data_IF_834754957406
#
_entry.id   IF_834754957406
#
_cell.length_a   1.000
_cell.length_b   1.000
_cell.length_c   1.000
_cell.angle_alpha   90.00
_cell.angle_beta   90.00
_cell.angle_gamma   90.00
#
_symmetry.space_group_name_H-M   'P 1'
#
loop_
_entity.id
_entity.type
_entity.pdbx_description
1 polymer ?
#
# COMPACT_ATOMS: atom_id res chain seq x y z
N UNK A 1 32.92 -64.73 -35.01
CA UNK A 1 32.23 -63.64 -34.67
C UNK A 1 32.77 -62.74 -33.78
N UNK A 2 33.18 -61.70 -34.34
CA UNK A 2 33.35 -60.39 -33.39
C UNK A 2 32.43 -59.34 -33.17
N UNK A 3 32.35 -58.83 -31.95
CA UNK A 3 32.11 -57.76 -31.70
C UNK A 3 31.97 -57.56 -29.85
N UNK A 4 32.87 -57.11 -29.35
CA UNK A 4 32.93 -55.45 -29.01
C UNK A 4 32.69 -55.06 -28.02
N UNK A 5 33.55 -55.36 -27.01
CA UNK A 5 33.07 -54.41 -25.24
C UNK A 5 34.19 -52.91 -25.39
N UNK A 6 32.87 -52.61 -25.05
CA UNK A 6 33.38 -50.91 -25.18
C UNK A 6 34.39 -50.42 -24.37
N UNK A 7 35.42 -50.05 -25.05
CA UNK A 7 36.75 -49.29 -24.44
C UNK A 7 36.31 -48.09 -23.42
N UNK A 8 35.92 -48.67 -21.77
CA UNK A 8 35.93 -47.75 -20.66
C UNK A 8 37.33 -46.78 -21.16
N UNK A 9 37.23 -45.29 -21.42
CA UNK A 9 37.19 -44.08 -21.48
C UNK A 9 38.53 -43.87 -19.94
N UNK A 10 39.99 -44.40 -20.25
CA UNK A 10 40.60 -43.39 -18.50
C UNK A 10 39.66 -42.47 -18.16
N UNK A 11 39.47 -42.74 -17.28
CA UNK A 11 38.97 -41.13 -16.37
C UNK A 11 40.32 -40.55 -15.67
N UNK A 12 41.23 -39.52 -16.45
CA UNK A 12 42.21 -39.14 -15.93
C UNK A 12 41.98 -37.93 -14.81
N UNK A 13 41.95 -38.33 -13.44
CA UNK A 13 41.63 -37.89 -12.40
C UNK A 13 42.71 -36.40 -12.22
N UNK A 14 42.53 -35.15 -12.95
CA UNK A 14 43.48 -34.24 -12.73
C UNK A 14 43.67 -33.57 -11.31
N UNK A 15 44.88 -33.29 -10.92
CA UNK A 15 45.04 -32.91 -9.70
C UNK A 15 44.44 -31.73 -8.98
N UNK A 16 43.90 -31.45 -7.73
CA UNK A 16 42.97 -30.22 -7.57
C UNK A 16 43.03 -29.14 -7.67
N UNK A 17 44.85 -28.75 -8.07
CA UNK A 17 45.14 -27.64 -7.91
C UNK A 17 45.18 -27.20 -9.44
N UNK A 18 44.17 -27.75 -10.33
CA UNK A 18 44.65 -27.85 -11.70
C UNK A 18 42.89 -27.81 -12.46
N UNK A 19 42.20 -27.61 -11.45
CA UNK A 19 40.53 -27.17 -11.37
C UNK A 19 40.64 -26.16 -12.25
N UNK A 20 39.72 -25.28 -12.63
CA UNK A 20 39.46 -24.01 -12.96
C UNK A 20 38.43 -23.90 -11.62
N UNK A 21 39.00 -23.04 -10.83
CA UNK A 21 38.06 -22.59 -9.67
C UNK A 21 36.81 -22.22 -10.33
N UNK A 22 35.51 -22.08 -9.61
CA UNK A 22 34.01 -21.23 -10.30
C UNK A 22 34.36 -19.88 -9.36
N UNK A 23 33.73 -18.96 -10.26
CA UNK A 23 33.63 -17.43 -10.04
C UNK A 23 32.84 -17.79 -8.50
N UNK A 24 33.59 -16.71 -7.65
CA UNK A 24 32.99 -16.49 -6.24
C UNK A 24 31.18 -16.87 -6.53
N UNK A 25 31.18 -15.89 -7.58
CA UNK A 25 29.47 -15.42 -7.02
C UNK A 25 28.86 -16.56 -7.46
N UNK A 26 29.25 -17.93 -8.40
CA UNK A 26 28.71 -18.94 -8.67
C UNK A 26 28.97 -20.46 -7.72
N UNK A 27 30.06 -20.35 -6.93
CA UNK A 27 30.12 -20.79 -5.95
C UNK A 27 28.99 -20.12 -4.72
N UNK A 28 28.79 -19.03 -4.29
CA UNK A 28 28.15 -18.98 -3.55
C UNK A 28 26.51 -18.93 -4.16
N UNK A 29 26.07 -18.98 -5.54
CA UNK A 29 25.20 -19.29 -5.89
C UNK A 29 24.81 -20.76 -5.53
N UNK A 30 26.04 -21.51 -5.88
CA UNK A 30 25.55 -23.26 -5.51
C UNK A 30 25.67 -23.20 -4.37
N UNK A 31 26.45 -22.42 -3.37
CA UNK A 31 26.16 -23.06 -1.80
C UNK A 31 25.24 -22.89 -1.41
N UNK A 32 24.26 -22.29 -1.87
CA UNK A 32 22.60 -21.33 -1.51
C UNK A 32 23.07 -20.22 -0.69
N UNK A 33 24.77 -19.55 -0.82
CA UNK A 33 24.89 -18.48 -0.13
C UNK A 33 24.53 -17.40 -0.33
N UNK A 34 23.71 -16.95 -2.02
CA UNK A 34 23.00 -15.76 -2.54
C UNK A 34 21.65 -15.77 -1.77
N UNK A 35 21.17 -14.82 -1.21
CA UNK A 35 20.33 -14.28 -0.38
C UNK A 35 19.49 -13.57 -1.25
N UNK A 36 19.86 -13.02 -2.34
CA UNK A 36 19.18 -12.55 -3.75
C UNK A 36 18.34 -12.71 -3.85
N UNK A 37 17.75 -13.69 -4.13
CA UNK A 37 16.78 -14.85 -4.37
C UNK A 37 15.54 -14.57 -3.19
N UNK A 38 15.93 -14.73 -2.13
CA UNK A 38 14.80 -14.83 -1.03
C UNK A 38 14.77 -13.05 -1.27
N UNK A 39 15.48 -12.11 -1.15
CA UNK A 39 15.36 -10.76 -1.12
C UNK A 39 13.52 -10.53 -2.00
N UNK A 40 12.70 -10.27 -1.51
CA UNK A 40 11.90 -9.45 -1.67
C UNK A 40 11.47 -8.11 -1.37
N UNK A 41 11.47 -7.11 -2.34
CA UNK A 41 11.48 -6.12 -1.75
C UNK A 41 9.95 -5.51 -1.31
N UNK A 42 9.27 -5.68 0.21
CA UNK A 42 8.04 -5.53 0.63
C UNK A 42 7.74 -4.26 0.22
N UNK A 43 6.69 -3.51 -0.49
CA UNK A 43 5.97 -2.83 -0.68
C UNK A 43 5.88 -2.14 0.62
N UNK A 44 6.10 -1.22 1.72
CA UNK A 44 5.75 -0.37 2.97
C UNK A 44 4.42 -0.73 2.96
N UNK A 45 4.10 -1.92 3.76
CA UNK A 45 2.62 -1.93 4.28
C UNK A 45 2.52 -0.87 5.67
N UNK A 46 1.46 0.09 5.58
CA UNK A 46 1.66 1.10 6.65
C UNK A 46 1.93 -0.09 7.83
N UNK A 47 2.98 0.25 8.87
CA UNK A 47 2.69 -0.48 9.89
C UNK A 47 2.38 0.50 11.21
N UNK A 48 0.85 0.01 11.18
CA UNK A 48 0.03 0.70 11.98
C UNK A 48 0.14 -0.71 13.40
N UNK A 49 0.86 -0.09 14.65
CA UNK A 49 0.86 -0.82 15.62
C UNK A 49 -0.37 -1.33 16.58
N UNK A 50 -1.05 -0.31 15.92
CA UNK A 50 -2.41 -0.07 16.93
C UNK A 50 -3.27 -1.42 16.82
N UNK A 51 -3.55 -2.00 17.44
CA UNK A 51 -4.45 -3.71 17.72
C UNK A 51 -5.64 -3.63 17.58
N UNK A 52 -6.44 -2.35 17.17
CA UNK A 52 -7.84 -1.60 16.61
C UNK A 52 -7.80 -1.22 15.56
N UNK A 53 -7.70 -1.29 13.99
CA UNK A 53 -7.34 0.07 13.14
C UNK A 53 -8.48 -0.61 11.94
N UNK A 54 -9.03 0.88 11.89
CA UNK A 54 -10.45 0.57 10.81
C UNK A 54 -9.41 0.95 9.64
N UNK A 55 -8.37 1.83 9.32
CA UNK A 55 -7.67 2.12 8.01
C UNK A 55 -6.43 2.08 8.45
N UNK A 56 -5.44 1.09 7.82
CA UNK A 56 -4.01 1.51 8.22
C UNK A 56 -3.72 2.90 8.39
N UNK A 57 -3.17 3.44 9.18
CA UNK A 57 -2.27 4.67 8.87
C UNK A 57 -3.68 5.80 9.38
N UNK A 58 -4.79 5.47 9.88
CA UNK A 58 -5.34 6.89 9.74
C UNK A 58 -5.97 6.39 11.66
N UNK A 59 -6.01 7.40 12.32
CA UNK A 59 -6.67 7.57 13.41
C UNK A 59 -7.87 7.42 13.26
N UNK A 60 -8.40 5.86 14.04
CA UNK A 60 -10.07 6.18 14.35
C UNK A 60 -10.92 7.42 14.20
N UNK A 61 -11.22 8.11 14.43
CA UNK A 61 -11.70 9.32 15.09
C UNK A 61 -11.81 9.98 13.80
N UNK A 62 -10.33 10.32 12.76
CA UNK A 62 -10.15 10.94 11.63
C UNK A 62 -11.00 10.26 10.57
N UNK A 63 -11.07 8.74 10.55
CA UNK A 63 -11.32 8.19 9.43
C UNK A 63 -13.44 7.81 9.73
N UNK A 64 -13.40 8.38 11.16
CA UNK A 64 -15.20 8.46 10.86
C UNK A 64 -15.28 9.71 10.38
N UNK A 65 -14.24 11.06 10.85
CA UNK A 65 -14.80 12.18 10.64
C UNK A 65 -14.53 12.42 8.98
N UNK A 66 -13.99 11.49 8.07
CA UNK A 66 -14.00 12.07 6.99
C UNK A 66 -15.36 11.01 6.75
N UNK A 67 -15.27 9.88 6.82
CA UNK A 67 -16.66 8.67 6.75
C UNK A 67 -18.10 9.80 6.62
N UNK A 68 -18.50 10.85 8.13
CA UNK A 68 -19.26 11.24 8.16
C UNK A 68 -19.73 12.40 6.97
N UNK A 69 -18.16 13.57 6.77
CA UNK A 69 -18.41 14.43 6.03
C UNK A 69 -18.63 14.06 4.57
N UNK A 70 -18.26 12.75 4.05
CA UNK A 70 -18.54 11.63 2.73
C UNK A 70 -19.75 12.11 2.69
N UNK A 71 -20.29 11.50 3.28
CA UNK A 71 -21.70 10.80 3.56
C UNK A 71 -22.93 11.74 3.47
N UNK A 72 -22.29 13.46 4.28
CA UNK A 72 -23.07 14.39 3.87
C UNK A 72 -23.13 15.08 3.12
N UNK A 73 -21.85 14.70 2.08
CA UNK A 73 -21.77 15.28 0.77
C UNK A 73 -22.70 14.51 -0.32
N UNK A 74 -22.71 13.25 -0.04
CA UNK A 74 -23.21 12.40 -0.78
C UNK A 74 -24.73 12.51 -1.14
N UNK A 75 -25.18 12.95 -0.05
CA UNK A 75 -26.69 12.65 0.45
C UNK A 75 -27.29 14.44 0.14
N UNK A 76 -26.33 15.35 0.25
CA UNK A 76 -26.81 16.78 -0.75
C UNK A 76 -26.82 16.52 -2.21
N UNK A 77 -25.27 15.84 -2.29
CA UNK A 77 -25.35 15.85 -4.12
C UNK A 77 -26.99 14.72 -4.50
N UNK A 78 -26.88 14.07 -3.83
CA UNK A 78 -28.63 13.13 -3.88
C UNK A 78 -29.82 14.07 -3.67
N UNK A 79 -30.11 14.61 -2.85
CA UNK A 79 -30.82 15.61 -2.56
C UNK A 79 -30.96 16.56 -4.07
N UNK A 80 -30.05 16.78 -3.93
CA UNK A 80 -29.92 17.92 -4.90
C UNK A 80 -30.07 17.56 -6.50
N UNK A 81 -30.42 16.46 -6.94
CA UNK A 81 -30.62 15.70 -8.27
C UNK A 81 -28.73 16.00 -8.76
N UNK A 82 -27.91 16.34 -8.42
CA UNK A 82 -26.69 16.62 -8.76
C UNK A 82 -26.25 15.37 -9.04
N UNK A 83 -26.57 14.72 -10.37
CA UNK A 83 -25.09 13.31 -10.66
C UNK A 83 -24.51 13.54 -10.97
N UNK A 84 -23.52 14.64 -11.30
CA UNK A 84 -22.18 14.61 -11.59
C UNK A 84 -21.27 14.82 -10.26
N UNK A 85 -22.00 15.76 -8.94
CA UNK A 85 -21.74 15.73 -7.73
C UNK A 85 -21.55 14.65 -6.73
N UNK A 86 -22.36 13.72 -7.30
CA UNK A 86 -22.46 12.07 -6.75
C UNK A 86 -22.21 11.61 -7.32
N UNK A 87 -21.52 11.29 -9.05
CA UNK A 87 -20.94 10.07 -9.28
C UNK A 87 -19.35 10.36 -8.67
N UNK A 88 -18.92 11.70 -8.25
CA UNK A 88 -17.26 12.45 -7.81
C UNK A 88 -17.42 11.78 -7.02
N UNK A 89 -18.54 12.14 -6.07
CA UNK A 89 -18.15 11.31 -4.49
C UNK A 89 -18.54 9.65 -4.54
N UNK A 90 -18.95 9.53 -5.18
CA UNK A 90 -19.25 8.17 -5.04
C UNK A 90 -17.75 7.04 -5.60
N UNK A 91 -17.19 7.96 -6.50
CA UNK A 91 -16.20 7.31 -7.28
C UNK A 91 -15.00 7.44 -6.54
N UNK A 92 -14.70 8.85 -5.29
CA UNK A 92 -13.45 8.89 -4.61
C UNK A 92 -13.93 8.13 -3.37
N UNK A 93 -15.51 7.86 -2.85
CA UNK A 93 -15.13 7.11 -1.67
C UNK A 93 -15.12 5.74 -2.03
N UNK A 94 -15.55 5.03 -3.37
CA UNK A 94 -15.16 3.83 -3.41
C UNK A 94 -13.67 3.30 -3.55
N UNK A 95 -12.55 4.30 -3.98
CA UNK A 95 -11.03 4.28 -4.00
C UNK A 95 -10.38 4.37 -3.06
N UNK A 96 -11.48 5.36 -2.36
CA UNK A 96 -10.95 5.22 -0.14
C UNK A 96 -11.37 4.15 0.58
N UNK A 97 -11.95 3.42 0.20
CA UNK A 97 -12.93 2.75 0.81
C UNK A 97 -13.96 3.18 1.93
N UNK A 98 -14.52 4.27 2.29
CA UNK A 98 -14.72 5.26 3.22
C UNK A 98 -16.08 4.57 4.19
N UNK A 99 -16.70 3.44 3.92
CA UNK A 99 -17.17 3.06 5.04
C UNK A 99 -16.48 2.34 5.54
N UNK A 100 -15.38 1.27 5.53
CA UNK A 100 -14.18 0.94 6.22
C UNK A 100 -14.20 2.16 7.68
N UNK A 101 -14.08 3.54 7.72
CA UNK A 101 -14.45 4.29 8.66
C UNK A 101 -15.41 3.84 10.21
N UNK A 102 -16.53 3.03 9.35
CA UNK A 102 -17.58 3.04 10.28
C UNK A 102 -17.64 1.17 10.84
N UNK A 103 -16.34 0.41 10.22
CA UNK A 103 -16.64 -0.65 10.22
C UNK A 103 -17.31 -1.72 9.29
N UNK A 104 -18.00 -0.90 8.23
CA UNK A 104 -19.11 -1.74 7.05
C UNK A 104 -18.29 -2.48 6.61
N UNK A 105 -18.79 -3.57 6.38
CA UNK A 105 -18.04 -4.82 5.45
C UNK A 105 -17.62 -4.69 4.21
N UNK A 106 -18.62 -3.85 3.44
CA UNK A 106 -18.80 -3.89 1.75
C UNK A 106 -19.59 -2.76 1.03
N UNK A 107 -19.22 -2.46 0.34
CA UNK A 107 -19.64 -1.20 -0.97
C UNK A 107 -21.34 -1.44 -0.57
N UNK A 108 -21.86 -2.21 -1.30
CA UNK A 108 -22.72 -2.40 -1.58
C UNK A 108 -24.02 -2.28 -0.41
N UNK A 109 -23.52 -2.61 1.02
CA UNK A 109 -24.40 -2.88 2.32
C UNK A 109 -23.89 -1.00 3.00
N UNK A 110 -23.06 -0.34 2.77
CA UNK A 110 -23.31 0.86 2.82
C UNK A 110 -23.88 1.68 1.78
N UNK A 111 -23.90 1.45 0.56
CA UNK A 111 -24.97 2.21 -0.12
C UNK A 111 -26.51 2.16 0.11
N UNK A 112 -26.65 0.72 0.07
CA UNK A 112 -28.25 0.75 0.22
C UNK A 112 -28.90 0.72 2.11
N UNK A 113 -28.12 0.34 2.78
CA UNK A 113 -27.99 0.55 4.48
C UNK A 113 -27.85 2.38 4.96
N UNK A 114 -26.90 2.55 4.39
CA UNK A 114 -26.04 4.01 5.07
C UNK A 114 -26.60 5.34 4.04
N UNK A 115 -26.58 5.31 2.50
CA UNK A 115 -27.36 6.14 1.46
C UNK A 115 -28.48 6.27 1.15
N UNK A 116 -28.88 4.52 1.79
CA UNK A 116 -30.46 4.73 1.16
C UNK A 116 -30.59 4.83 -0.76
N UNK A 117 -29.89 4.96 -1.56
CA UNK A 117 -29.30 4.45 -2.68
C UNK A 117 -29.82 2.83 -2.80
N UNK A 118 -30.14 2.60 -3.90
CA UNK A 118 -30.14 1.55 -5.08
C UNK A 118 -28.39 1.32 -5.53
N UNK A 119 -27.64 -0.19 -5.20
CA UNK A 119 -27.15 -0.46 -5.48
C UNK A 119 -26.30 -0.78 -7.07
N UNK A 120 -27.21 -1.33 -7.60
CA UNK A 120 -27.40 -0.99 -9.50
C UNK A 120 -26.68 0.32 -9.60
N UNK A 121 -27.77 1.43 -9.20
CA UNK A 121 -27.68 2.72 -9.87
C UNK A 121 -26.14 2.97 -9.56
N UNK A 122 -25.86 3.11 -7.94
CA UNK A 122 -24.52 3.61 -7.40
C UNK A 122 -23.28 2.80 -8.22
N UNK A 123 -23.74 1.45 -8.41
CA UNK A 123 -22.33 0.88 -9.19
C UNK A 123 -22.35 1.41 -10.68
N UNK A 124 -23.46 1.89 -11.42
CA UNK A 124 -23.01 2.44 -12.70
C UNK A 124 -22.40 4.30 -12.51
N UNK A 125 -22.77 4.78 -11.65
CA UNK A 125 -22.09 5.94 -11.19
C UNK A 125 -20.57 6.16 -11.05
N UNK A 126 -20.53 4.92 -9.91
CA UNK A 126 -18.65 4.70 -9.90
C UNK A 126 -18.16 3.93 -10.78
N UNK A 127 -18.42 3.29 -11.42
CA UNK A 127 -18.07 2.33 -12.91
C UNK A 127 -17.03 1.81 -12.43
N UNK A 128 -15.78 1.69 -12.92
CA UNK A 128 -14.76 0.94 -12.58
C UNK A 128 -13.42 1.39 -11.45
N UNK A 129 -14.27 2.09 -10.57
CA UNK A 129 -13.29 2.79 -9.29
C UNK A 129 -12.52 2.23 -8.57
N UNK A 130 -11.18 1.71 -8.68
CA UNK A 130 -10.67 -0.08 -8.30
C UNK A 130 -10.14 0.86 -6.63
N UNK A 131 -9.90 0.13 -5.81
CA UNK A 131 -9.52 0.87 -4.64
C UNK A 131 -7.92 1.36 -4.73
N UNK A 132 -7.92 2.59 -3.97
CA UNK A 132 -6.19 3.34 -4.03
C UNK A 132 -5.43 2.20 -3.19
N UNK A 133 -3.74 2.68 -2.84
CA UNK A 133 -3.18 1.59 -2.47
C UNK A 133 -3.13 2.35 -0.75
N UNK A 134 -2.80 1.80 -0.04
CA UNK A 134 -3.23 2.05 1.38
C UNK A 134 -2.30 3.56 2.30
N UNK A 135 -1.38 3.92 1.05
CA UNK A 135 -0.21 4.97 1.59
C UNK A 135 -1.35 6.24 1.08
N UNK A 136 -1.98 6.31 0.17
CA UNK A 136 -2.26 7.43 -0.77
C UNK A 136 -4.03 7.46 0.46
N UNK A 137 -4.68 5.97 0.37
CA UNK A 137 -5.86 6.29 1.43
C UNK A 137 -5.15 6.93 2.48
N UNK A 138 -4.20 6.82 3.14
CA UNK A 138 -3.91 7.14 4.45
C UNK A 138 -3.96 8.55 4.66
N UNK A 139 -3.29 9.09 3.50
CA UNK A 139 -2.58 10.40 3.35
C UNK A 139 -4.09 11.06 2.85
N UNK A 140 -4.73 11.07 2.14
CA UNK A 140 -6.18 11.31 1.87
C UNK A 140 -7.00 11.56 2.63
N UNK A 141 -7.13 10.41 3.67
CA UNK A 141 -8.10 10.54 4.54
C UNK A 141 -7.27 11.81 5.95
N UNK A 142 -6.45 11.48 5.98
CA UNK A 142 -5.51 12.30 6.95
C UNK A 142 -5.95 13.69 6.59
N UNK A 143 -5.31 14.39 5.49
CA UNK A 143 -5.64 15.29 4.90
C UNK A 143 -6.79 15.85 5.48
N UNK A 144 -8.42 15.17 4.19
CA UNK A 144 -9.42 15.56 4.50
C UNK A 144 -9.74 15.79 5.71
N UNK A 145 -9.65 14.74 6.96
CA UNK A 145 -9.67 15.24 8.06
C UNK A 145 -9.49 16.49 8.70
N UNK A 146 -8.52 16.96 8.19
CA UNK A 146 -7.63 18.08 8.72
C UNK A 146 -8.53 19.06 8.20
N UNK A 147 -9.51 18.93 6.77
CA UNK A 147 -9.62 19.89 6.21
C UNK A 147 -11.65 20.17 6.97
N UNK A 148 -12.15 19.03 7.23
CA UNK A 148 -13.24 18.77 7.99
C UNK A 148 -13.08 19.37 9.01
N UNK A 149 -12.29 18.98 9.81
CA UNK A 149 -12.14 19.41 11.56
C UNK A 149 -12.22 21.08 11.40
N UNK A 150 -11.85 22.16 9.94
CA UNK A 150 -11.84 23.11 9.93
C UNK A 150 -13.28 23.69 8.88
N UNK A 151 -14.05 22.94 8.81
CA UNK A 151 -15.08 22.65 7.65
C UNK A 151 -14.89 24.27 6.83
N UNK A 152 -13.79 23.38 6.09
CA UNK A 152 -13.24 24.18 4.99
C UNK A 152 -12.80 23.78 3.81
N UNK A 153 -13.52 23.17 3.54
CA UNK A 153 -13.41 22.11 2.08
C UNK A 153 -13.27 21.17 1.76
N UNK A 154 -12.64 20.61 1.02
CA UNK A 154 -12.64 18.82 0.37
C UNK A 154 -11.48 18.80 -0.07
N UNK A 155 -10.93 17.57 -0.10
CA UNK A 155 -9.81 16.80 -1.10
C UNK A 155 -10.53 16.23 -2.21
N UNK A 156 -10.03 16.26 -3.71
CA UNK A 156 -10.41 16.00 -4.64
C UNK A 156 -8.84 14.93 -5.01
N UNK A 157 -8.94 13.78 -6.09
CA UNK A 157 -8.25 13.34 -6.49
C UNK A 157 -8.23 14.06 -8.12
N UNK A 158 -7.24 14.53 -8.96
CA UNK A 158 -7.66 15.07 -10.19
C UNK A 158 -6.23 14.42 -10.88
N UNK A 159 -6.38 13.87 -12.08
CA UNK A 159 -5.24 13.89 -13.08
C UNK A 159 -3.71 13.16 -12.12
N UNK A 160 -4.18 12.21 -11.03
CA UNK A 160 -3.12 11.61 -10.36
C UNK A 160 -2.37 12.70 -8.60
N UNK A 161 -3.42 13.53 -8.49
CA UNK A 161 -2.57 14.87 -7.88
C UNK A 161 -3.95 14.74 -6.75
N UNK A 162 -3.66 14.98 -5.55
CA UNK A 162 -4.73 15.70 -4.43
C UNK A 162 -4.48 17.24 -4.83
N UNK A 163 -5.98 17.64 -5.27
CA UNK A 163 -6.27 18.90 -4.91
C UNK A 163 -7.32 19.07 -3.81
N UNK A 164 -6.62 20.85 -3.55
CA UNK A 164 -7.50 20.95 -1.85
C UNK A 164 -8.56 21.88 -2.70
N UNK A 165 -9.75 21.81 -2.26
CA UNK A 165 -10.90 22.60 -2.99
C UNK A 165 -11.21 23.45 -1.55
N UNK A 166 -11.00 24.73 -1.15
CA UNK A 166 -11.13 25.44 0.27
C UNK A 166 -11.46 26.63 -0.25
N UNK A 167 -12.37 26.84 1.50
CA UNK A 167 -12.49 28.19 1.63
C UNK A 167 -11.67 29.09 1.83
N UNK A 168 -11.68 30.06 1.00
CA UNK A 168 -10.59 30.95 1.20
C UNK A 168 -10.18 31.68 2.43
N UNK A 169 -11.39 32.04 3.11
CA UNK A 169 -11.67 32.76 4.80
C UNK A 169 -10.90 31.59 5.79
N UNK A 170 -11.11 30.50 5.49
CA UNK A 170 -10.69 29.33 6.62
C UNK A 170 -9.46 28.56 5.80
N UNK A 171 -8.98 28.63 5.17
CA UNK A 171 -7.53 27.90 4.04
C UNK A 171 -6.16 28.29 5.05
N UNK A 172 -6.06 29.18 5.99
CA UNK A 172 -4.96 28.87 7.00
C UNK A 172 -4.81 27.99 8.41
N UNK A 173 -6.23 28.18 8.78
CA UNK A 173 -6.35 27.47 9.73
C UNK A 173 -6.47 25.90 9.00
N UNK A 174 -7.26 25.16 7.90
CA UNK A 174 -7.53 24.55 7.51
C UNK A 174 -6.35 23.81 7.00
N UNK A 175 -4.93 24.19 6.66
CA UNK A 175 -3.63 24.25 6.13
C UNK A 175 -2.82 24.09 7.24
N UNK A 176 -3.48 24.24 8.38
CA UNK A 176 -2.24 24.01 9.59
C UNK A 176 -2.87 22.79 10.21
N UNK A 177 -4.05 22.27 10.06
CA UNK A 177 -4.63 21.06 10.83
C UNK A 177 -4.32 20.03 9.73
N UNK A 178 -4.43 20.08 8.41
CA UNK A 178 -3.84 19.41 7.33
C UNK A 178 -2.26 18.78 7.36
N UNK A 179 -1.63 19.92 7.97
CA UNK A 179 0.18 19.75 7.87
C UNK A 179 0.63 19.07 8.99
N UNK A 180 -0.53 19.24 10.44
CA UNK A 180 -0.20 18.49 11.60
C UNK A 180 -0.78 16.99 11.09
N UNK A 181 -1.43 17.05 10.41
CA UNK A 181 -2.41 15.33 10.61
C UNK A 181 -1.38 14.83 9.48
N UNK A 182 -0.51 15.13 8.61
CA UNK A 182 0.11 14.79 7.52
C UNK A 182 1.24 14.35 7.89
N UNK A 183 1.95 14.93 8.67
CA UNK A 183 3.00 15.13 9.23
C UNK A 183 3.86 13.75 9.71
N UNK A 184 2.81 13.06 10.50
CA UNK A 184 3.52 11.67 10.55
C UNK A 184 4.03 10.78 9.77
N UNK A 185 3.48 10.67 8.15
CA UNK A 185 3.68 9.83 7.40
C UNK A 185 4.55 10.72 7.00
N UNK A 186 5.33 12.04 6.74
CA UNK A 186 7.15 12.46 6.48
C UNK A 186 8.06 11.75 7.21
N UNK A 187 7.65 11.60 8.56
CA UNK A 187 8.72 10.62 9.47
C UNK A 187 8.62 9.40 9.72
N UNK A 188 7.74 8.68 8.58
CA UNK A 188 7.65 6.97 8.64
C UNK A 188 8.47 6.99 7.27
N UNK A 189 8.59 8.06 6.28
CA UNK A 189 9.23 7.79 5.01
C UNK A 189 10.97 8.17 5.44
N UNK A 190 11.24 8.17 7.10
CA UNK A 190 12.77 8.53 6.73
C UNK A 190 13.21 6.86 7.32
N UNK A 191 12.36 6.11 8.05
CA UNK A 191 12.80 5.47 8.61
C UNK A 191 13.48 3.97 7.41
N UNK A 192 14.34 3.55 7.78
CA UNK A 192 15.23 2.24 6.86
C UNK A 192 14.25 1.41 6.43
N UNK A 193 14.18 1.38 5.22
CA UNK A 193 13.09 0.17 4.38
C UNK A 193 13.45 -1.45 4.49
N UNK A 194 12.80 -1.95 5.64
CA UNK A 194 13.11 -3.15 6.05
C UNK A 194 13.04 -4.53 4.95
N UNK A 195 14.17 -4.84 4.68
CA UNK A 195 14.44 -5.72 3.57
C UNK A 195 14.28 -7.50 4.46
N UNK A 196 13.36 -7.64 3.83
CA UNK A 196 12.51 -9.17 4.41
C UNK A 196 12.78 -10.15 3.49
N UNK A 197 13.56 -10.90 4.27
CA UNK A 197 14.61 -12.15 3.62
C UNK A 197 13.54 -13.21 3.75
N UNK A 198 12.30 -14.13 2.95
CA UNK A 198 11.73 -14.67 3.10
C UNK A 198 12.17 -16.33 2.98
N UNK A 199 12.79 -16.79 3.74
CA UNK A 199 13.53 -18.30 3.52
C UNK A 199 12.92 -19.04 3.88
N UNK A 200 12.71 -20.13 3.18
CA UNK A 200 12.10 -21.23 3.80
C UNK A 200 12.25 -22.29 4.89
N UNK A 201 11.76 -22.49 5.91
CA UNK A 201 12.25 -23.47 6.91
C UNK A 201 13.07 -24.38 6.97
N UNK A 202 14.53 -24.13 7.20
CA UNK A 202 15.04 -24.68 7.30
C UNK A 202 16.93 -24.23 6.52
N UNK A 203 16.94 -22.99 6.51
CA UNK A 203 17.92 -22.51 5.66
C UNK A 203 18.69 -21.83 6.43
N UNK A 204 19.90 -22.04 7.09
CA UNK A 204 20.43 -21.41 8.35
C UNK A 204 21.11 -19.71 7.87
N UNK A 205 20.59 -18.83 8.73
CA UNK A 205 20.87 -17.40 8.92
C UNK A 205 22.55 -17.29 8.25
N UNK A 206 22.51 -16.46 7.94
CA UNK A 206 24.05 -15.86 7.16
C UNK A 206 24.54 -14.64 7.92
N UNK A 207 25.17 -14.41 9.53
CA UNK A 207 25.56 -14.00 9.94
C UNK A 207 26.66 -13.30 9.15
N UNK A 208 26.86 -11.99 8.67
CA UNK A 208 27.81 -11.32 7.84
C UNK A 208 28.56 -10.24 9.01
N UNK A 209 29.30 -10.77 9.95
CA UNK A 209 29.90 -9.66 10.81
C UNK A 209 30.28 -8.46 10.05
N UNK A 210 30.08 -7.03 9.85
CA UNK A 210 30.56 -5.99 8.98
C UNK A 210 32.37 -5.39 9.56
N UNK A 211 32.88 -6.15 9.87
CA UNK A 211 34.21 -6.05 10.75
C UNK A 211 35.23 -7.28 9.74
N UNK A 212 35.22 -7.75 9.32
CA UNK A 212 36.56 -8.87 8.49
C UNK A 212 36.68 -7.80 6.81
N UNK A 213 37.15 -7.02 6.95
CA UNK A 213 38.08 -6.49 5.80
C UNK A 213 39.22 -5.88 6.55
N UNK A 214 40.14 -6.32 6.80
CA UNK A 214 41.58 -5.43 6.87
C UNK A 214 42.11 -6.10 5.85
#
# INVERSE_FOLDING_TARGET
>A
MSDSDPKKGNVVRRRTSERKRMPKHLEDFAGGDDDALWRRTTRRRLNDPRAVVLVPGVANRDARGVYEARVARILAAAEAEDREALAVELIESAQMQVWRGHSIVGWDVWVDAVLGLDPAYANELRGDAEPLNEELVALWMRVEAGLAEANAGAVRLRDGKLCFELDPERAPAALANVGRRAAPLAHDETGAKEVIVDRPRGVRKIIVDPHEDD
#
